data_IF_056243347134
#
_entry.id   IF_056243347134
#
_cell.length_a   1.000
_cell.length_b   1.000
_cell.length_c   1.000
_cell.angle_alpha   90.00
_cell.angle_beta   90.00
_cell.angle_gamma   90.00
#
_symmetry.space_group_name_H-M   'P 1'
#
loop_
_entity.id
_entity.type
_entity.pdbx_description
1 polymer ?
#
# COMPACT_ATOMS: atom_id res chain seq x y z
N UNK A 1 -13.90 -23.37 6.31
CA UNK A 1 -13.03 -23.59 5.98
C UNK A 1 -11.97 -22.00 6.17
N UNK A 2 -10.94 -21.89 6.76
CA UNK A 2 -9.90 -20.93 7.07
C UNK A 2 -9.06 -20.68 6.51
N UNK A 3 -8.93 -19.47 5.79
CA UNK A 3 -8.02 -19.20 4.71
C UNK A 3 -6.80 -18.67 5.94
N UNK A 4 -5.67 -19.37 5.78
CA UNK A 4 -4.14 -19.56 6.72
C UNK A 4 -3.15 -18.98 5.85
N UNK A 5 -3.41 -18.81 4.51
CA UNK A 5 -2.38 -18.92 3.30
C UNK A 5 -2.06 -17.48 3.27
N UNK A 6 -3.19 -16.40 3.18
CA UNK A 6 -2.84 -15.04 2.59
C UNK A 6 -3.07 -14.22 3.89
N UNK A 7 -1.70 -13.24 3.88
CA UNK A 7 -1.57 -12.25 4.65
C UNK A 7 -2.37 -10.46 4.53
N UNK A 8 -3.30 -10.55 3.16
CA UNK A 8 -4.17 -9.36 2.76
C UNK A 8 -5.11 -10.57 1.99
N UNK A 9 -6.40 -9.36 1.89
CA UNK A 9 -7.33 -9.44 1.30
C UNK A 9 -8.11 -11.36 1.51
N UNK A 10 -7.91 -11.51 2.57
CA UNK A 10 -8.17 -12.72 2.99
C UNK A 10 -9.11 -12.60 4.37
N UNK A 11 -9.77 -13.83 4.33
CA UNK A 11 -11.03 -13.84 5.98
C UNK A 11 -9.98 -13.68 7.14
N UNK A 12 -8.67 -13.40 6.94
CA UNK A 12 -8.12 -12.78 8.71
C UNK A 12 -6.74 -12.25 8.43
N UNK A 13 -6.80 -11.80 7.56
CA UNK A 13 -5.97 -10.66 6.88
C UNK A 13 -5.21 -9.84 7.95
N UNK A 14 -4.37 -9.09 7.45
CA UNK A 14 -3.77 -7.55 8.55
C UNK A 14 -4.64 -6.95 7.94
N UNK A 15 -5.24 -6.07 9.19
CA UNK A 15 -6.48 -5.37 9.15
C UNK A 15 -5.48 -4.03 8.66
N UNK A 16 -4.61 -3.92 8.84
CA UNK A 16 -3.70 -2.63 8.68
C UNK A 16 -1.81 -2.97 8.05
N UNK A 17 -2.24 -3.15 7.22
CA UNK A 17 -0.52 -3.82 6.18
C UNK A 17 -0.22 -1.91 5.29
N UNK A 18 0.98 -2.45 5.97
CA UNK A 18 1.96 -0.90 5.20
C UNK A 18 1.85 -1.69 3.46
N UNK A 19 1.56 -0.29 2.50
CA UNK A 19 1.20 -0.98 1.00
C UNK A 19 2.56 -0.92 0.41
N UNK A 20 3.79 -0.46 1.18
CA UNK A 20 5.01 -0.82 0.43
C UNK A 20 4.93 -1.93 0.39
N UNK A 21 4.91 -2.83 1.63
CA UNK A 21 4.61 -4.52 1.64
C UNK A 21 3.85 -4.79 0.83
N UNK A 22 2.57 -4.10 1.06
CA UNK A 22 0.99 -5.12 0.11
C UNK A 22 1.41 -4.93 -1.33
N UNK A 23 2.47 -4.06 -1.96
CA UNK A 23 2.80 -3.90 -3.38
C UNK A 23 3.66 -5.01 -3.80
N UNK A 24 4.66 -4.79 -2.85
CA UNK A 24 6.26 -5.71 -3.13
C UNK A 24 5.35 -7.47 -2.97
N UNK A 25 4.86 -7.69 -1.73
CA UNK A 25 4.40 -9.06 -1.49
C UNK A 25 2.77 -9.48 -2.07
N UNK A 26 2.64 -8.46 -2.81
CA UNK A 26 0.92 -9.01 -2.65
C UNK A 26 0.17 -9.66 -1.41
N UNK A 27 -0.66 -10.72 -2.08
CA UNK A 27 -1.29 -11.56 -1.31
C UNK A 27 -0.24 -12.59 -0.65
N UNK A 28 1.07 -13.01 -1.17
CA UNK A 28 1.78 -14.54 -1.05
C UNK A 28 3.08 -13.99 -0.38
N UNK A 29 3.28 -14.29 0.67
CA UNK A 29 4.35 -13.51 0.96
C UNK A 29 4.93 -14.67 2.56
N UNK A 30 5.86 -14.75 3.19
CA UNK A 30 6.01 -15.69 4.10
C UNK A 30 5.15 -14.83 5.71
N UNK A 31 4.65 -15.36 6.17
CA UNK A 31 3.20 -14.43 6.80
C UNK A 31 3.02 -15.48 8.45
N UNK A 32 4.26 -15.57 9.05
CA UNK A 32 3.98 -16.15 9.90
C UNK A 32 3.04 -14.83 11.32
N UNK A 33 1.51 -15.51 11.85
CA UNK A 33 0.79 -14.59 12.56
C UNK A 33 0.56 -15.22 13.51
N UNK A 34 1.43 -15.76 14.77
CA UNK A 34 1.06 -16.92 15.61
C UNK A 34 0.44 -15.94 16.27
N UNK A 35 0.18 -14.69 16.43
CA UNK A 35 -0.53 -13.96 17.71
C UNK A 35 -2.07 -13.60 17.16
N UNK A 36 -2.11 -13.12 15.74
CA UNK A 36 -3.22 -13.13 15.46
C UNK A 36 -4.20 -14.22 15.16
N UNK A 37 -3.25 -15.64 14.76
CA UNK A 37 -4.22 -16.97 14.70
C UNK A 37 -4.39 -17.12 15.29
N UNK A 38 -3.66 -16.97 17.10
CA UNK A 38 -4.50 -17.19 18.09
C UNK A 38 -6.07 -16.71 18.44
N UNK A 39 -5.70 -15.33 18.87
CA UNK A 39 -7.11 -14.64 18.74
C UNK A 39 -8.20 -14.82 17.58
N UNK A 40 -7.71 -15.17 16.39
CA UNK A 40 -9.27 -15.25 15.59
C UNK A 40 -9.17 -16.89 15.96
N UNK A 41 -8.80 -18.36 16.49
CA UNK A 41 -8.59 -19.31 16.33
C UNK A 41 -9.75 -19.36 18.29
N UNK A 42 -9.50 -18.32 18.89
CA UNK A 42 -10.52 -17.94 20.32
C UNK A 42 -11.74 -17.61 19.71
N UNK A 43 -11.83 -16.98 19.11
CA UNK A 43 -13.30 -16.18 18.33
C UNK A 43 -13.68 -17.18 17.57
N UNK A 44 -13.32 -17.56 17.04
CA UNK A 44 -13.99 -18.64 15.58
C UNK A 44 -14.20 -20.54 16.06
N UNK A 45 -13.41 -20.96 16.60
CA UNK A 45 -13.10 -22.42 17.13
C UNK A 45 -14.45 -22.50 17.49
N UNK A 46 -15.09 -21.92 18.67
CA UNK A 46 -16.27 -22.40 19.81
C UNK A 46 -17.39 -22.63 19.17
N UNK A 47 -17.55 -22.29 17.50
CA UNK A 47 -18.38 -21.94 16.89
C UNK A 47 -18.52 -23.53 15.66
N UNK A 48 -17.40 -24.12 15.83
CA UNK A 48 -17.66 -25.46 15.06
C UNK A 48 -17.09 -26.72 16.10
N UNK A 49 -17.49 -27.57 15.39
CA UNK A 49 -16.69 -29.47 16.21
C UNK A 49 -15.46 -29.13 15.68
N UNK A 50 -14.86 -28.66 14.29
CA UNK A 50 -13.70 -28.88 13.74
C UNK A 50 -13.61 -27.75 12.49
N UNK A 51 -12.03 -27.57 11.97
CA UNK A 51 -12.23 -26.67 10.67
C UNK A 51 -11.29 -27.49 9.24
N UNK A 52 -11.33 -26.59 8.42
CA UNK A 52 -10.18 -26.93 7.14
C UNK A 52 -9.62 -25.54 6.53
N UNK A 53 -8.33 -26.04 7.10
CA UNK A 53 -7.23 -24.92 5.91
C UNK A 53 -7.27 -24.88 4.97
N UNK A 54 -7.48 -23.85 4.46
CA UNK A 54 -7.07 -23.24 3.07
C UNK A 54 -5.70 -22.57 3.18
N UNK A 55 -4.35 -23.58 2.31
CA UNK A 55 -2.89 -23.52 2.14
C UNK A 55 -2.75 -23.18 0.79
N UNK A 56 -2.06 -22.52 0.06
CA UNK A 56 -1.55 -22.73 -0.92
C UNK A 56 -0.15 -22.68 -1.08
N UNK A 57 0.86 -23.77 0.04
CA UNK A 57 2.11 -23.33 0.05
C UNK A 57 3.25 -23.58 0.73
N UNK A 58 4.18 -23.01 1.04
CA UNK A 58 5.28 -23.02 2.04
C UNK A 58 5.54 -21.57 2.57
N UNK A 59 4.74 -20.60 2.39
CA UNK A 59 4.95 -19.20 2.86
C UNK A 59 4.04 -18.91 3.90
N UNK A 60 3.21 -20.23 4.08
CA UNK A 60 1.74 -20.86 5.89
C UNK A 60 2.73 -21.47 6.36
N UNK A 61 3.43 -22.28 5.92
CA UNK A 61 3.87 -22.97 6.91
C UNK A 61 3.76 -23.03 8.72
N UNK A 62 4.35 -22.09 9.36
CA UNK A 62 3.78 -21.29 10.75
C UNK A 62 2.28 -21.45 10.78
N UNK A 63 1.67 -20.82 10.09
CA UNK A 63 -0.16 -20.70 9.80
C UNK A 63 -0.14 -22.11 10.31
N UNK A 64 0.07 -23.09 9.50
CA UNK A 64 -0.53 -24.63 9.20
C UNK A 64 0.08 -24.87 10.48
N UNK A 65 0.89 -25.26 10.83
CA UNK A 65 1.71 -25.85 11.78
C UNK A 65 0.81 -25.21 13.10
N UNK A 66 0.58 -23.72 13.47
CA UNK A 66 -0.22 -23.14 14.20
C UNK A 66 -1.46 -23.76 14.21
N UNK A 67 -2.33 -23.30 13.36
CA UNK A 67 -3.99 -23.88 13.25
C UNK A 67 -4.18 -25.42 13.56
N UNK A 68 -3.64 -26.36 13.01
CA UNK A 68 -3.80 -27.77 13.51
C UNK A 68 -3.07 -27.84 14.85
N UNK A 69 -2.06 -27.52 15.82
CA UNK A 69 -1.93 -27.42 16.86
C UNK A 69 -3.04 -26.81 17.66
N UNK A 70 -3.59 -25.57 17.27
CA UNK A 70 -4.79 -24.81 18.00
C UNK A 70 -6.22 -25.91 17.74
N UNK A 71 -6.24 -26.30 17.00
CA UNK A 71 -7.49 -27.84 16.44
C UNK A 71 -7.55 -29.02 17.35
N UNK A 72 -6.21 -29.02 17.93
CA UNK A 72 -5.84 -30.33 18.63
C UNK A 72 -6.15 -30.25 19.54
N UNK A 73 -5.84 -29.08 20.40
CA UNK A 73 -5.87 -28.24 21.92
C UNK A 73 -6.40 -26.80 21.98
N UNK A 74 -7.23 -26.33 21.81
CA UNK A 74 -7.35 -25.08 21.98
C UNK A 74 -7.00 -24.06 22.88
N UNK A 75 -6.54 -24.80 23.84
CA UNK A 75 -5.98 -24.01 25.45
C UNK A 75 -4.77 -23.54 25.41
N UNK A 76 -3.79 -24.05 24.10
CA UNK A 76 -2.71 -23.76 23.96
C UNK A 76 -2.71 -22.01 23.55
N UNK A 77 -1.42 -21.47 24.40
CA UNK A 77 -1.36 -19.94 23.97
C UNK A 77 -0.30 -20.06 22.59
N UNK A 78 -0.35 -19.10 22.02
CA UNK A 78 0.24 -18.74 21.42
C UNK A 78 1.95 -19.04 21.33
N UNK A 79 2.92 -18.53 22.33
CA UNK A 79 3.97 -18.76 22.18
C UNK A 79 3.87 -20.33 22.64
N UNK A 80 3.53 -20.92 23.31
CA UNK A 80 3.73 -22.44 23.78
C UNK A 80 3.71 -23.22 22.19
N UNK A 81 2.28 -22.76 21.27
CA UNK A 81 2.53 -23.77 19.71
C UNK A 81 4.07 -22.86 18.90
N UNK A 82 4.56 -21.89 18.56
CA UNK A 82 5.53 -21.37 18.54
C UNK A 82 6.70 -21.96 18.99
N UNK A 83 6.93 -22.16 20.15
CA UNK A 83 7.96 -22.71 20.77
C UNK A 83 7.97 -24.21 20.55
N UNK A 84 7.12 -25.22 20.20
CA UNK A 84 7.18 -26.13 19.99
C UNK A 84 7.39 -26.57 18.12
N UNK A 85 6.98 -25.49 17.12
CA UNK A 85 7.91 -25.44 15.95
C UNK A 85 9.10 -25.12 15.76
N UNK A 86 9.49 -24.06 16.93
CA UNK A 86 10.92 -23.49 16.68
C UNK A 86 11.88 -24.83 16.77
N UNK A 87 11.19 -25.08 18.55
CA UNK A 87 12.10 -26.51 18.91
C UNK A 87 12.13 -27.80 18.03
N UNK A 88 11.38 -27.84 17.36
CA UNK A 88 11.20 -29.18 16.55
C UNK A 88 11.81 -28.48 15.04
N UNK A 89 11.96 -27.81 14.48
CA UNK A 89 12.80 -27.22 13.08
C UNK A 89 14.24 -26.60 13.43
N UNK A 90 14.13 -25.78 13.99
CA UNK A 90 15.57 -25.53 14.37
C UNK A 90 16.50 -26.25 15.60
N UNK A 91 15.93 -26.79 16.70
CA UNK A 91 16.31 -26.91 17.71
C UNK A 91 16.29 -26.10 18.89
N UNK A 92 16.33 -26.83 19.89
CA UNK A 92 16.38 -26.29 21.05
C UNK A 92 16.99 -24.85 21.89
N UNK A 93 18.11 -25.06 21.25
CA UNK A 93 19.47 -24.03 20.99
C UNK A 93 18.66 -22.46 20.73
N UNK A 94 18.46 -22.97 19.43
CA UNK A 94 17.88 -21.44 18.40
C UNK A 94 16.33 -21.40 19.12
N UNK A 95 15.69 -22.08 19.53
CA UNK A 95 14.00 -22.15 20.22
C UNK A 95 13.75 -20.08 20.33
N UNK A 96 14.24 -19.75 21.14
CA UNK A 96 14.36 -18.58 21.42
C UNK A 96 14.57 -17.46 20.89
N UNK A 97 15.65 -17.25 20.30
CA UNK A 97 15.74 -16.55 19.08
C UNK A 97 14.99 -16.61 17.75
N UNK A 98 14.66 -17.98 17.58
CA UNK A 98 13.22 -18.15 16.57
C UNK A 98 12.30 -17.92 17.14
N UNK A 99 11.88 -18.19 18.16
CA UNK A 99 9.99 -17.43 18.45
C UNK A 99 10.34 -15.87 18.62
N UNK A 100 12.06 -15.11 18.96
CA UNK A 100 11.61 -13.64 18.70
C UNK A 100 11.92 -13.44 17.49
N UNK A 101 12.26 -13.93 16.55
CA UNK A 101 12.52 -13.77 15.29
C UNK A 101 10.77 -13.49 14.52
N UNK A 102 10.22 -14.94 14.56
CA UNK A 102 8.36 -15.12 14.43
C UNK A 102 7.72 -14.02 14.81
N UNK A 103 7.59 -13.69 16.25
CA UNK A 103 6.76 -12.83 16.37
C UNK A 103 6.94 -10.89 16.50
N UNK A 104 8.76 -11.00 16.06
CA UNK A 104 8.67 -9.79 15.77
C UNK A 104 8.52 -9.44 13.97
N UNK A 105 8.66 -10.55 13.34
CA UNK A 105 8.20 -10.67 11.84
C UNK A 105 6.53 -10.38 11.59
N UNK A 106 5.98 -10.70 12.67
CA UNK A 106 4.34 -10.69 12.91
C UNK A 106 4.39 -9.52 13.39
N UNK A 107 4.70 -8.85 14.03
CA UNK A 107 4.46 -7.12 14.48
C UNK A 107 5.06 -6.59 13.35
N UNK A 108 6.04 -6.62 12.60
CA UNK A 108 6.20 -5.72 11.73
C UNK A 108 5.23 -5.89 10.37
N UNK A 109 4.67 -6.77 10.28
CA UNK A 109 3.62 -6.83 9.00
C UNK A 109 2.69 -5.75 9.24
N UNK A 110 2.88 -5.20 10.68
CA UNK A 110 1.21 -4.40 11.56
C UNK A 110 1.62 -3.16 11.70
N UNK A 111 2.88 -2.95 11.37
CA UNK A 111 3.73 -1.26 11.47
C UNK A 111 3.96 -0.44 10.24
N UNK A 112 4.56 0.85 10.72
CA UNK A 112 4.62 1.74 9.42
C UNK A 112 5.87 1.21 8.71
N UNK A 113 6.47 1.14 7.78
CA UNK A 113 7.52 0.63 7.70
C UNK A 113 8.85 1.10 7.89
N UNK A 114 8.46 2.80 7.20
CA UNK A 114 9.62 3.73 7.16
C UNK A 114 10.20 3.73 8.92
N UNK A 115 9.48 3.66 9.96
CA UNK A 115 9.60 3.84 11.23
C UNK A 115 9.59 2.80 11.93
N UNK A 116 9.62 1.40 11.70
CA UNK A 116 9.68 0.23 12.03
C UNK A 116 10.92 -0.06 12.41
N UNK A 117 11.52 -0.33 13.58
CA UNK A 117 13.06 -0.47 13.85
C UNK A 117 12.56 -2.24 13.83
N UNK A 118 11.40 -2.56 14.11
CA UNK A 118 11.78 -4.27 14.76
C UNK A 118 12.15 -4.60 13.14
N UNK A 119 12.57 -4.12 12.09
CA UNK A 119 12.96 -5.03 10.68
C UNK A 119 14.37 -4.83 10.88
N UNK A 120 15.18 -4.42 11.77
CA UNK A 120 16.90 -4.87 12.13
C UNK A 120 16.43 -6.07 13.35
N UNK A 121 15.64 -6.28 13.66
CA UNK A 121 15.61 -6.76 15.13
C UNK A 121 15.03 -7.82 14.90
N UNK A 122 14.13 -8.38 13.29
CA UNK A 122 14.18 -9.50 13.23
C UNK A 122 15.81 -10.16 12.32
N UNK A 123 15.53 -9.12 11.56
CA UNK A 123 17.48 -9.92 10.81
C UNK A 123 18.14 -10.27 11.98
N UNK A 124 18.38 -9.08 13.19
CA UNK A 124 19.20 -9.75 14.12
C UNK A 124 19.03 -11.02 15.44
N UNK A 125 17.70 -11.42 15.37
CA UNK A 125 17.27 -12.76 16.26
C UNK A 125 17.26 -14.05 14.81
N UNK A 126 17.35 -13.74 13.69
CA UNK A 126 17.28 -14.68 12.77
C UNK A 126 18.54 -14.94 12.36
N UNK A 127 19.55 -14.03 12.22
CA UNK A 127 21.07 -14.55 12.54
C UNK A 127 21.99 -15.02 13.85
N UNK A 128 21.27 -14.76 15.00
CA UNK A 128 21.12 -15.00 16.47
C UNK A 128 21.31 -16.65 16.78
N UNK A 129 19.58 -16.89 15.81
CA UNK A 129 19.02 -18.48 15.82
C UNK A 129 20.24 -19.18 14.73
N UNK A 130 21.04 -18.72 13.69
CA UNK A 130 21.39 -19.37 12.80
C UNK A 130 22.89 -20.06 13.50
N UNK A 131 23.38 -19.66 14.01
CA UNK A 131 24.94 -20.01 14.79
C UNK A 131 24.19 -20.84 15.84
N UNK A 132 22.97 -21.10 16.22
CA UNK A 132 22.88 -22.04 17.47
C UNK A 132 21.56 -23.30 16.77
N UNK A 133 21.06 -22.87 15.37
CA UNK A 133 20.84 -24.13 14.65
C UNK A 133 21.49 -25.64 14.16
N UNK A 134 21.20 -26.74 15.09
CA UNK A 134 22.50 -27.89 14.81
C UNK A 134 22.55 -27.98 12.91
N UNK A 135 23.81 -28.25 12.41
CA UNK A 135 24.09 -28.18 10.88
C UNK A 135 23.10 -28.90 10.45
N UNK A 136 23.10 -30.33 10.94
CA UNK A 136 22.27 -31.41 10.47
C UNK A 136 20.25 -30.94 10.30
N UNK A 137 20.13 -29.83 10.98
CA UNK A 137 18.86 -29.20 10.53
C UNK A 137 19.12 -27.89 9.31
N UNK A 138 19.86 -27.41 9.61
CA UNK A 138 20.06 -26.32 8.88
C UNK A 138 20.40 -26.70 7.46
N UNK A 139 21.38 -27.37 7.29
CA UNK A 139 21.66 -27.84 5.80
C UNK A 139 20.43 -27.81 4.67
N UNK A 140 19.06 -28.65 5.46
CA UNK A 140 18.46 -28.48 4.47
C UNK A 140 17.13 -27.36 4.70
N UNK A 141 17.35 -27.09 5.60
CA UNK A 141 16.09 -25.53 6.17
C UNK A 141 15.98 -24.82 5.54
N UNK A 142 14.32 -25.03 4.75
CA UNK A 142 14.24 -23.78 4.07
C UNK A 142 13.35 -22.83 4.18
N UNK A 143 13.16 -22.83 6.02
CA UNK A 143 12.52 -22.00 6.27
C UNK A 143 13.07 -21.26 7.24
N UNK A 144 13.85 -20.95 8.03
CA UNK A 144 14.89 -19.81 8.08
C UNK A 144 15.55 -19.33 6.56
N UNK A 145 15.89 -20.09 5.64
CA UNK A 145 16.06 -19.38 4.64
C UNK A 145 15.21 -18.31 4.09
N UNK A 146 13.63 -19.00 4.13
CA UNK A 146 12.36 -17.78 3.39
C UNK A 146 12.27 -16.54 4.31
N UNK A 147 12.22 -17.21 5.66
CA UNK A 147 12.34 -15.96 6.84
C UNK A 147 13.66 -14.91 6.43
N UNK A 148 14.61 -15.37 6.82
CA UNK A 148 15.64 -14.46 6.58
C UNK A 148 15.42 -13.80 4.93
N UNK A 149 15.30 -14.27 4.03
CA UNK A 149 15.00 -13.37 2.58
C UNK A 149 14.13 -12.37 2.66
N UNK A 150 12.84 -13.17 3.60
CA UNK A 150 11.73 -12.07 3.68
C UNK A 150 11.88 -10.79 4.85
N UNK A 151 12.88 -10.70 5.52
CA UNK A 151 13.61 -10.37 6.67
C UNK A 151 14.42 -9.23 5.99
N UNK A 152 15.37 -9.58 5.37
CA UNK A 152 16.14 -8.48 4.34
C UNK A 152 15.61 -7.91 3.45
N UNK A 153 14.17 -8.18 2.90
CA UNK A 153 13.81 -7.78 1.52
C UNK A 153 12.77 -6.38 2.41
N UNK A 154 12.39 -6.77 3.45
CA UNK A 154 11.42 -6.17 4.35
C UNK A 154 12.60 -4.88 4.80
N UNK A 155 13.79 -4.90 4.93
CA UNK A 155 14.62 -4.04 5.54
C UNK A 155 15.38 -3.22 4.08
N UNK A 156 15.49 -3.75 2.94
CA UNK A 156 15.92 -3.23 1.59
C UNK A 156 15.20 -2.05 1.45
N UNK A 157 13.14 -2.69 1.46
CA UNK A 157 12.30 -1.67 1.05
C UNK A 157 12.09 -0.35 2.23
N UNK A 158 12.44 -0.83 3.88
CA UNK A 158 12.44 0.26 4.47
C UNK A 158 13.77 1.25 3.94
N UNK A 159 14.87 0.74 3.73
CA UNK A 159 15.75 1.70 3.47
C UNK A 159 15.50 2.80 2.47
N UNK A 160 15.14 1.83 1.03
CA UNK A 160 14.25 2.85 -0.52
C UNK A 160 13.71 3.49 -0.14
N UNK A 161 12.42 3.30 1.28
CA UNK A 161 11.74 4.42 1.57
C UNK A 161 12.33 5.77 2.31
N UNK A 162 13.31 5.47 2.99
CA UNK A 162 13.95 5.78 3.67
C UNK A 162 15.10 7.16 3.01
N UNK A 163 15.35 6.72 2.00
CA UNK A 163 16.30 7.47 1.00
C UNK A 163 15.67 8.33 0.15
N UNK A 164 14.01 7.77 -0.31
CA UNK A 164 13.78 8.69 -1.09
C UNK A 164 12.97 9.75 -0.34
N UNK A 165 12.61 10.02 0.84
CA UNK A 165 12.13 10.85 2.24
C UNK A 165 12.95 11.53 1.88
N UNK A 166 14.41 11.37 2.20
CA UNK A 166 15.44 12.33 2.01
C UNK A 166 15.84 13.30 0.63
N UNK A 167 15.53 12.88 -0.38
CA UNK A 167 15.84 13.14 -1.86
C UNK A 167 14.82 14.22 -1.55
N UNK A 168 13.57 13.83 -1.56
CA UNK A 168 11.90 14.61 -1.39
C UNK A 168 11.87 15.44 -0.14
N UNK A 169 12.53 15.39 0.70
CA UNK A 169 12.86 16.50 1.83
C UNK A 169 13.94 17.42 1.20
N UNK A 170 15.01 17.65 0.66
CA UNK A 170 15.65 18.08 -0.02
C UNK A 170 15.55 18.79 -0.99
N UNK A 171 15.03 18.37 -2.27
CA UNK A 171 14.04 18.54 -3.42
C UNK A 171 12.97 19.42 -2.99
N UNK A 172 12.39 19.25 -2.10
CA UNK A 172 10.85 20.19 -1.23
C UNK A 172 11.47 21.98 -1.19
N UNK A 173 13.10 22.03 -1.16
CA UNK A 173 13.10 23.57 -0.93
C UNK A 173 12.92 24.04 -1.99
N UNK A 174 13.35 23.06 -3.32
CA UNK A 174 13.76 24.40 -4.65
C UNK A 174 12.12 23.95 -4.72
N UNK A 175 10.74 23.21 -4.88
CA UNK A 175 9.68 22.90 -5.23
C UNK A 175 9.29 24.11 -4.95
N UNK A 176 9.27 24.24 -3.21
CA UNK A 176 8.68 25.35 -3.06
C UNK A 176 9.03 26.84 -3.28
N UNK A 177 10.24 27.05 -3.88
CA UNK A 177 10.77 28.10 -4.44
C UNK A 177 10.04 28.33 -5.71
N UNK A 178 10.21 27.81 -6.38
CA UNK A 178 9.60 27.24 -7.64
C UNK A 178 8.02 27.48 -7.69
N UNK A 179 7.36 26.98 -7.02
CA UNK A 179 5.58 27.07 -6.67
C UNK A 179 5.26 28.74 -6.17
N UNK A 180 6.50 29.29 -5.26
CA UNK A 180 6.24 30.74 -4.96
C UNK A 180 6.56 31.76 -6.50
N UNK A 181 6.64 31.28 -7.99
CA UNK A 181 7.36 31.72 -9.00
C UNK A 181 8.82 32.19 -9.12
N UNK A 182 9.72 31.83 -8.12
CA UNK A 182 11.25 32.49 -8.47
C UNK A 182 11.55 30.98 -8.53
N UNK A 183 12.16 32.20 -10.12
CA UNK A 183 13.00 31.16 -11.71
C UNK A 183 12.44 29.91 -11.21
N UNK A 184 11.27 29.50 -11.65
CA UNK A 184 10.90 28.35 -11.88
C UNK A 184 11.28 26.95 -12.39
N UNK A 185 11.69 27.33 -13.75
CA UNK A 185 12.44 26.53 -14.76
C UNK A 185 14.05 26.34 -13.75
N UNK A 186 14.55 27.08 -13.73
CA UNK A 186 15.64 26.47 -12.59
C UNK A 186 15.64 25.96 -11.07
N UNK A 187 14.83 26.17 -10.37
CA UNK A 187 14.59 25.56 -9.34
C UNK A 187 13.86 24.03 -9.51
N UNK A 188 13.09 24.02 -10.53
CA UNK A 188 12.93 22.81 -10.99
C UNK A 188 13.94 21.55 -11.73
N UNK A 189 14.83 21.98 -12.12
CA UNK A 189 16.34 21.48 -12.51
C UNK A 189 17.04 21.38 -11.81
N UNK A 190 16.87 21.87 -10.15
CA UNK A 190 18.14 21.43 -8.87
C UNK A 190 17.14 20.92 -8.49
N UNK A 191 15.82 20.59 -8.41
CA UNK A 191 14.84 19.60 -7.46
C UNK A 191 15.14 18.31 -8.40
N UNK A 192 14.96 18.35 -9.75
CA UNK A 192 15.40 17.28 -10.75
C UNK A 192 16.65 16.36 -10.59
N UNK A 193 17.58 17.60 -10.35
CA UNK A 193 19.03 16.93 -10.38
C UNK A 193 19.31 16.54 -8.83
N UNK A 194 18.62 16.56 -7.79
CA UNK A 194 18.69 16.03 -6.35
C UNK A 194 17.50 14.89 -6.57
N UNK A 195 17.27 14.43 -6.99
CA UNK A 195 16.00 13.17 -6.97
C UNK A 195 16.24 12.31 -8.12
N UNK A 196 17.28 12.89 -8.77
CA UNK A 196 17.94 11.85 -9.50
C UNK A 196 19.58 11.32 -9.32
N UNK A 197 19.76 11.77 -7.85
CA UNK A 197 20.98 11.05 -6.66
C UNK A 197 20.53 9.25 -6.90
N UNK A 198 21.63 8.68 -7.24
CA UNK A 198 21.52 7.44 -6.18
C UNK A 198 20.22 6.67 -5.39
N UNK A 199 19.91 6.08 -5.71
CA UNK A 199 18.90 5.37 -4.73
C UNK A 199 19.81 4.63 -3.85
N UNK A 200 20.30 3.65 -4.47
CA UNK A 200 20.91 2.40 -3.61
C UNK A 200 22.27 2.84 -3.13
N UNK A 201 22.26 2.38 -1.49
CA UNK A 201 23.15 2.77 -0.72
C UNK A 201 23.90 1.48 -0.96
N UNK A 202 25.21 1.53 0.07
CA UNK A 202 26.32 0.13 0.07
C UNK A 202 25.32 -1.11 0.93
N UNK A 203 24.82 -0.23 2.13
CA UNK A 203 23.93 -1.63 2.87
C UNK A 203 22.38 -2.14 2.16
N UNK A 204 21.85 -0.76 1.25
CA UNK A 204 21.06 -2.29 0.11
C UNK A 204 21.90 -2.81 -1.00
N UNK A 205 22.70 -2.56 -1.62
CA UNK A 205 23.55 -3.52 -2.33
C UNK A 205 23.95 -4.57 -1.86
N UNK A 206 24.57 -4.62 -0.51
CA UNK A 206 24.79 -6.26 0.56
C UNK A 206 23.41 -6.45 0.54
N UNK A 207 22.09 -5.91 0.99
CA UNK A 207 21.42 -6.96 1.61
C UNK A 207 21.42 -7.90 0.13
N UNK A 208 20.74 -7.15 -1.46
CA UNK A 208 20.47 -7.54 -2.46
C UNK A 208 21.06 -9.22 -2.79
N UNK A 209 22.66 -8.74 -2.51
CA UNK A 209 23.37 -9.93 -3.03
C UNK A 209 23.28 -11.31 -1.47
N UNK A 210 23.02 -10.90 -0.58
CA UNK A 210 22.76 -11.77 0.83
C UNK A 210 21.47 -12.33 0.78
N UNK A 211 20.10 -11.61 0.24
CA UNK A 211 19.07 -11.96 -0.23
C UNK A 211 18.87 -13.15 -1.11
N UNK A 212 19.93 -12.43 -2.75
CA UNK A 212 20.16 -13.47 -3.66
C UNK A 212 20.77 -14.80 -3.34
N UNK A 213 21.91 -14.88 -2.53
CA UNK A 213 22.60 -16.07 -1.76
C UNK A 213 21.98 -17.12 -1.56
N UNK A 214 21.08 -16.27 -0.40
CA UNK A 214 20.16 -17.40 0.37
C UNK A 214 19.18 -17.65 -0.49
N UNK A 215 18.12 -17.32 -0.94
CA UNK A 215 17.48 -17.64 -2.19
C UNK A 215 18.10 -18.43 -3.52
N UNK A 216 19.23 -18.71 -3.56
CA UNK A 216 19.98 -19.86 -4.46
C UNK A 216 20.16 -21.06 -3.67
N UNK A 217 20.45 -20.93 -2.28
CA UNK A 217 20.62 -21.87 -0.77
C UNK A 217 18.99 -22.70 -1.36
N UNK A 218 18.02 -21.97 -1.19
CA UNK A 218 16.60 -22.66 -0.94
C UNK A 218 15.99 -23.13 -2.00
N UNK A 219 16.55 -22.54 -3.70
CA UNK A 219 16.67 -22.93 -5.06
C UNK A 219 16.97 -24.37 -4.81
N UNK A 220 17.91 -24.68 -4.36
CA UNK A 220 18.77 -25.68 -4.47
C UNK A 220 17.99 -26.95 -3.32
N UNK A 221 17.53 -26.45 -2.41
CA UNK A 221 16.65 -27.41 -1.57
C UNK A 221 15.63 -27.68 -1.78
N UNK A 222 14.33 -26.75 -2.28
CA UNK A 222 13.51 -26.80 -2.19
C UNK A 222 12.70 -26.13 -3.78
N UNK A 223 13.43 -25.68 -4.43
CA UNK A 223 12.83 -24.46 -5.97
C UNK A 223 12.62 -23.35 -5.54
N UNK A 224 12.97 -22.64 -4.26
CA UNK A 224 12.42 -21.42 -4.18
C UNK A 224 13.29 -20.36 -4.48
N UNK A 225 12.39 -19.16 -4.51
CA UNK A 225 13.49 -17.97 -4.48
C UNK A 225 12.53 -16.91 -4.11
N UNK A 226 12.50 -15.81 -3.07
CA UNK A 226 11.44 -15.13 -2.75
C UNK A 226 10.98 -13.84 -4.08
N UNK A 227 10.13 -14.50 -4.71
CA UNK A 227 9.54 -13.37 -5.69
C UNK A 227 9.97 -11.79 -5.71
N UNK A 228 9.30 -11.54 -4.18
CA UNK A 228 9.64 -10.13 -4.24
C UNK A 228 10.81 -9.73 -4.48
N UNK A 229 12.25 -10.46 -4.67
CA UNK A 229 13.49 -9.87 -4.92
C UNK A 229 13.40 -9.25 -6.10
N UNK A 230 12.85 -9.90 -7.23
CA UNK A 230 12.96 -9.78 -9.09
C UNK A 230 12.33 -8.43 -8.99
N UNK A 231 11.23 -7.96 -8.28
CA UNK A 231 10.08 -7.34 -8.47
C UNK A 231 9.98 -5.34 -7.95
N UNK A 232 10.77 -5.64 -7.04
CA UNK A 232 10.68 -4.92 -6.00
C UNK A 232 11.16 -3.58 -6.21
N UNK A 233 12.15 -3.55 -7.39
CA UNK A 233 12.46 -2.12 -8.08
C UNK A 233 12.00 -1.73 -8.97
N UNK A 234 11.04 -2.61 -9.49
CA UNK A 234 10.15 -2.01 -10.94
C UNK A 234 8.72 -1.47 -10.04
N UNK A 235 8.61 -1.07 -8.93
CA UNK A 235 7.81 -0.35 -8.17
C UNK A 235 8.22 1.06 -7.43
N UNK A 236 7.65 2.41 -7.56
CA UNK A 236 8.25 3.16 -7.30
C UNK A 236 7.61 3.67 -5.93
N UNK A 237 7.98 3.04 -5.08
CA UNK A 237 7.66 3.04 -3.74
C UNK A 237 7.73 4.29 -2.87
N UNK A 238 8.66 4.85 -3.18
CA UNK A 238 9.39 6.06 -2.49
C UNK A 238 8.47 7.69 -3.75
N UNK A 239 7.72 6.65 -4.50
CA UNK A 239 7.36 7.96 -5.40
C UNK A 239 8.23 9.23 -6.29
N UNK A 240 9.09 8.46 -6.65
CA UNK A 240 10.69 9.31 -7.05
C UNK A 240 10.57 9.36 -8.08
N UNK A 241 10.80 8.27 -8.85
CA UNK A 241 9.96 8.13 -10.55
C UNK A 241 8.84 9.43 -10.98
N UNK A 242 7.85 8.97 -10.42
CA UNK A 242 6.76 9.97 -10.54
C UNK A 242 7.12 11.75 -10.05
N UNK A 243 7.78 12.20 -9.15
CA UNK A 243 8.30 13.19 -9.19
C UNK A 243 9.33 13.77 -10.03
N UNK A 244 10.10 12.75 -10.67
CA UNK A 244 11.09 12.90 -11.88
C UNK A 244 9.71 13.44 -13.51
N UNK A 245 9.33 12.55 -13.61
CA UNK A 245 8.61 12.52 -14.22
C UNK A 245 7.68 13.85 -14.66
N UNK A 246 6.98 14.12 -13.15
CA UNK A 246 6.55 15.58 -13.31
C UNK A 246 6.87 16.61 -13.53
N UNK A 247 8.38 16.56 -13.02
CA UNK A 247 8.81 17.48 -13.27
C UNK A 247 9.54 18.09 -14.33
N UNK A 248 10.05 16.71 -14.97
CA UNK A 248 10.31 16.50 -16.70
C UNK A 248 9.43 17.18 -17.78
N UNK A 249 7.60 16.87 -16.94
CA UNK A 249 7.19 17.21 -17.92
C UNK A 249 6.62 18.30 -17.64
N UNK A 250 6.47 19.30 -16.43
CA UNK A 250 6.93 20.81 -16.70
C UNK A 250 7.85 21.63 -17.46
N UNK A 251 9.28 20.95 -17.41
CA UNK A 251 10.28 21.58 -17.89
C UNK A 251 9.86 21.63 -19.55
N UNK A 252 9.55 20.81 -20.26
CA UNK A 252 9.22 20.20 -21.50
C UNK A 252 8.20 21.22 -22.35
N UNK A 253 7.01 20.82 -21.44
CA UNK A 253 5.46 21.52 -21.90
C UNK A 253 5.35 23.25 -22.29
N UNK A 254 5.52 23.35 -23.52
CA UNK A 254 5.48 24.98 -23.70
C UNK A 254 4.31 25.79 -23.17
N UNK A 255 3.18 25.87 -22.74
CA UNK A 255 2.34 26.22 -21.82
C UNK A 255 2.28 25.76 -20.61
N UNK A 256 2.89 24.83 -19.91
CA UNK A 256 2.89 24.79 -18.06
C UNK A 256 3.26 25.65 -17.45
N UNK A 257 2.20 25.87 -16.70
CA UNK A 257 2.52 26.91 -15.48
C UNK A 257 3.66 26.10 -15.00
N UNK A 258 4.80 26.52 -14.40
CA UNK A 258 6.11 25.90 -14.28
C UNK A 258 5.51 25.55 -12.43
N UNK A 259 4.94 27.10 -11.85
CA UNK A 259 4.85 27.22 -10.23
C UNK A 259 3.63 26.29 -9.95
N UNK A 260 2.73 26.54 -10.72
CA UNK A 260 1.33 25.74 -10.37
C UNK A 260 1.74 24.12 -10.31
N UNK A 261 2.62 24.06 -11.25
CA UNK A 261 3.15 22.16 -11.44
C UNK A 261 4.20 22.21 -10.27
N UNK A 262 4.76 22.85 -10.12
CA UNK A 262 5.78 22.68 -9.02
C UNK A 262 5.19 22.51 -7.92
N UNK A 263 3.92 23.28 -7.52
CA UNK A 263 3.16 23.06 -6.34
C UNK A 263 2.36 21.69 -6.44
N UNK A 264 1.77 21.03 -7.31
CA UNK A 264 1.04 20.05 -7.63
C UNK A 264 2.24 18.84 -7.39
N UNK A 265 3.06 18.58 -7.21
CA UNK A 265 4.18 17.80 -6.99
C UNK A 265 4.05 17.75 -5.65
N UNK A 266 4.76 18.46 -4.82
CA UNK A 266 4.89 18.71 -3.27
C UNK A 266 3.39 18.69 -2.22
N UNK A 267 2.54 19.61 -2.90
CA UNK A 267 1.29 19.72 -2.36
C UNK A 267 0.27 18.89 -2.49
N UNK A 268 0.70 17.65 -3.46
CA UNK A 268 -0.21 16.81 -4.15
C UNK A 268 -1.32 16.51 -3.37
N UNK A 269 -1.14 16.22 -2.12
CA UNK A 269 -1.89 15.78 -1.04
C UNK A 269 -2.75 16.41 -0.45
N UNK A 270 -1.97 17.83 0.09
CA UNK A 270 -2.73 18.98 0.39
C UNK A 270 -3.85 19.73 0.08
N UNK A 271 -4.94 19.51 0.64
CA UNK A 271 -6.33 20.66 -0.08
C UNK A 271 -6.39 21.65 0.35
N UNK A 272 -5.26 22.47 0.90
CA UNK A 272 -5.37 23.68 1.27
C UNK A 272 -6.14 23.73 2.65
N UNK A 273 -6.05 25.49 2.66
CA UNK A 273 -6.78 25.73 4.14
C UNK A 273 -8.39 25.20 4.90
N UNK A 274 -8.82 24.54 5.16
CA UNK A 274 -9.84 24.57 5.55
C UNK A 274 -10.87 23.23 4.58
N UNK A 275 -9.77 22.66 4.13
CA UNK A 275 -10.23 21.51 2.79
C UNK A 275 -10.00 19.63 3.59
N UNK A 276 -10.28 18.88 3.08
CA UNK A 276 -10.11 17.35 3.05
C UNK A 276 -9.75 16.79 2.20
N UNK A 277 -8.68 15.82 2.40
CA UNK A 277 -8.02 14.60 1.38
C UNK A 277 -8.11 13.38 2.33
N UNK A 278 -8.69 12.38 1.26
CA UNK A 278 -8.82 11.16 2.19
C UNK A 278 -7.98 10.44 0.74
N UNK A 279 -7.31 9.48 1.25
CA UNK A 279 -7.12 8.18 0.35
C UNK A 279 -8.06 6.72 0.05
N UNK A 280 -8.79 7.35 -0.66
CA UNK A 280 -10.20 6.12 -0.41
C UNK A 280 -9.36 4.42 -1.14
N UNK A 281 -8.30 4.61 -2.04
CA UNK A 281 -7.62 3.07 -1.97
C UNK A 281 -7.21 2.53 -0.75
N UNK A 282 -6.82 3.27 0.15
CA UNK A 282 -6.13 2.93 1.57
C UNK A 282 -6.99 2.18 2.56
N UNK A 283 -6.75 1.45 3.34
CA UNK A 283 -7.44 0.95 4.55
C UNK A 283 -8.10 1.82 5.91
N UNK A 284 -6.99 2.72 5.52
CA UNK A 284 -7.19 4.44 6.90
C UNK A 284 -7.96 5.33 6.12
N UNK A 285 -7.68 6.44 6.89
CA UNK A 285 -8.40 8.09 6.50
C UNK A 285 -9.29 7.69 6.05
N UNK A 286 -10.26 7.04 5.83
CA UNK A 286 -11.55 7.38 4.78
C UNK A 286 -12.80 7.39 6.10
N UNK A 287 -12.74 8.62 6.48
CA UNK A 287 -13.81 9.12 7.87
C UNK A 287 -14.96 8.83 7.11
N UNK A 288 -15.22 10.18 5.66
CA UNK A 288 -16.33 10.50 5.30
C UNK A 288 -16.64 9.29 4.57
N UNK A 289 -16.60 8.25 3.73
CA UNK A 289 -16.83 7.05 3.61
C UNK A 289 -17.79 6.04 3.89
N UNK A 290 -19.33 6.44 3.92
CA UNK A 290 -20.26 5.67 4.67
C UNK A 290 -20.67 4.09 4.81
N UNK A 291 -20.04 3.88 3.19
CA UNK A 291 -20.32 2.25 2.62
C UNK A 291 -19.33 1.61 3.33
N UNK A 292 -20.07 0.44 4.04
CA UNK A 292 -18.75 -0.64 4.25
C UNK A 292 -18.96 -1.42 3.56
N UNK A 293 -19.46 -1.42 2.64
CA UNK A 293 -19.63 -2.71 1.33
C UNK A 293 -18.43 -2.12 0.32
N UNK A 294 -17.70 -1.10 0.08
CA UNK A 294 -16.51 -1.45 -0.49
C UNK A 294 -16.00 -1.86 -0.35
N UNK A 295 -15.33 -2.82 -1.64
CA UNK A 295 -14.05 -3.51 -1.77
C UNK A 295 -12.88 -2.51 -2.07
N UNK A 296 -11.49 -3.18 -1.52
CA UNK A 296 -10.52 -2.76 -1.53
C UNK A 296 -10.19 -3.31 -2.90
N UNK A 297 -9.51 -2.74 -3.97
CA UNK A 297 -9.04 -2.85 -5.47
C UNK A 297 -7.47 -2.96 -4.69
N UNK A 298 -6.63 -3.58 -5.23
CA UNK A 298 -5.29 -3.51 -5.04
C UNK A 298 -4.92 -3.62 -6.73
N UNK A 299 -4.00 -2.43 -7.27
CA UNK A 299 -3.72 -3.11 -8.58
C UNK A 299 -2.26 -2.03 -9.10
N UNK A 300 -1.35 -2.43 -8.17
CA UNK A 300 0.14 -2.17 -8.50
C UNK A 300 0.37 -2.32 -9.60
N UNK A 301 1.19 -1.24 -10.47
CA UNK A 301 2.07 -1.68 -11.44
C UNK A 301 3.27 -0.93 -11.45
N UNK A 302 3.52 -1.02 -12.18
CA UNK A 302 5.01 -0.85 -12.72
C UNK A 302 5.58 0.69 -13.43
N UNK A 303 6.93 1.12 -12.88
CA UNK A 303 7.26 2.49 -13.53
C UNK A 303 6.68 3.76 -12.71
N UNK A 304 6.95 5.14 -13.02
CA UNK A 304 6.27 6.65 -12.34
C UNK A 304 4.95 6.10 -11.52
N UNK A 305 4.54 6.28 -10.65
CA UNK A 305 3.43 5.94 -9.82
C UNK A 305 3.26 6.82 -8.40
N UNK A 306 2.48 7.39 -7.85
CA UNK A 306 2.17 7.54 -6.48
C UNK A 306 1.62 6.42 -5.97
N UNK A 307 1.83 6.42 -4.58
CA UNK A 307 1.48 5.13 -3.50
C UNK A 307 0.19 5.40 -3.55
N UNK A 308 -0.52 6.57 -3.61
CA UNK A 308 -2.02 6.18 -3.77
C UNK A 308 -3.04 5.66 -4.77
N UNK A 309 -1.83 5.78 -5.70
CA UNK A 309 -2.71 4.75 -7.04
C UNK A 309 -2.88 3.56 -7.22
N UNK A 310 -1.74 2.67 -6.38
CA UNK A 310 -1.92 1.27 -6.70
C UNK A 310 -2.74 0.36 -5.56
N UNK A 311 -3.63 1.29 -5.45
CA UNK A 311 -5.42 1.14 -4.77
C UNK A 311 -6.67 1.48 -5.06
N UNK A 312 -7.43 1.15 -4.83
CA UNK A 312 -8.66 2.03 -5.15
C UNK A 312 -10.04 1.73 -3.92
N UNK A 313 -10.52 1.92 -3.60
CA UNK A 313 -11.93 2.08 -3.12
C UNK A 313 -13.18 1.70 -4.29
N UNK A 314 -13.52 0.81 -4.25
CA UNK A 314 -15.01 0.53 -5.06
C UNK A 314 -15.49 -0.65 -4.95
N UNK A 315 -16.99 -0.08 -5.88
CA UNK A 315 -18.19 -1.55 -5.66
C UNK A 315 -18.63 -1.65 -6.75
N UNK A 316 -18.64 -2.79 -6.63
CA UNK A 316 -19.03 -3.68 -7.93
C UNK A 316 -20.17 -4.81 -7.51
N UNK A 317 -20.73 -4.59 -9.27
CA UNK A 317 -22.11 -5.59 -9.52
C UNK A 317 -23.40 -5.32 -9.03
N UNK A 318 -23.58 -4.20 -8.11
CA UNK A 318 -24.81 -3.89 -7.77
C UNK A 318 -25.62 -3.36 -9.14
N UNK A 319 -26.75 -3.08 -9.11
CA UNK A 319 -27.62 -2.58 -10.17
C UNK A 319 -27.72 -1.04 -9.34
N UNK A 320 -27.28 -0.58 -8.13
CA UNK A 320 -27.03 0.71 -7.65
C UNK A 320 -25.52 0.67 -6.98
N UNK A 321 -24.62 -0.01 -7.81
CA UNK A 321 -23.33 0.60 -7.06
C UNK A 321 -22.86 1.79 -7.12
N UNK A 322 -22.41 2.14 -6.06
CA UNK A 322 -22.01 3.52 -5.49
C UNK A 322 -21.08 3.26 -4.62
N UNK A 323 -20.56 5.32 -4.41
CA UNK A 323 -19.75 5.07 -3.40
C UNK A 323 -20.88 6.51 -2.46
N UNK A 324 -20.78 6.39 -1.35
CA UNK A 324 -21.24 7.36 -0.48
C UNK A 324 -19.70 7.90 0.64
N UNK A 325 -19.49 8.89 0.48
CA UNK A 325 -18.75 10.19 1.21
C UNK A 325 -19.95 11.33 2.01
N UNK A 326 -19.71 11.12 3.03
CA UNK A 326 -20.03 12.56 3.93
C UNK A 326 -19.62 13.37 4.66
N UNK A 327 -19.22 14.94 4.23
CA UNK A 327 -18.92 15.49 4.87
C UNK A 327 -19.40 16.60 5.37
N UNK A 328 -19.20 16.87 6.58
CA UNK A 328 -20.03 17.53 7.92
C UNK A 328 -18.95 18.86 8.58
N UNK A 329 -19.26 19.63 8.97
CA UNK A 329 -19.45 21.14 8.89
C UNK A 329 -18.58 22.14 8.40
N UNK A 330 -19.01 22.20 6.90
CA UNK A 330 -18.57 22.93 6.24
C UNK A 330 -18.90 24.42 6.49
N UNK A 331 -17.92 25.36 5.79
CA UNK A 331 -18.14 26.43 5.90
C UNK A 331 -19.22 26.65 4.82
N UNK A 332 -20.49 27.66 5.57
CA UNK A 332 -21.74 27.59 4.13
C UNK A 332 -21.50 29.25 3.30
N UNK A 333 -20.60 29.99 3.71
CA UNK A 333 -19.82 31.08 3.18
C UNK A 333 -19.06 30.68 1.49
N UNK A 334 -18.15 29.50 2.32
CA UNK A 334 -17.15 28.88 0.78
C UNK A 334 -17.76 27.95 0.02
N UNK A 335 -16.85 28.56 -1.07
CA UNK A 335 -17.09 27.97 -2.47
C UNK A 335 -16.55 26.81 -2.12
N UNK A 336 -16.98 25.28 -2.93
CA UNK A 336 -15.77 24.27 -2.69
C UNK A 336 -15.62 24.07 -4.08
N UNK A 337 -14.52 22.99 -4.17
CA UNK A 337 -14.04 22.49 -5.30
C UNK A 337 -13.66 20.93 -5.09
N UNK A 338 -14.28 20.13 -5.48
CA UNK A 338 -14.11 18.13 -5.73
C UNK A 338 -13.03 17.87 -6.58
N UNK A 339 -12.32 17.62 -6.07
CA UNK A 339 -11.29 16.61 -7.04
C UNK A 339 -11.02 15.39 -6.96
N UNK A 340 -10.95 14.73 -7.66
CA UNK A 340 -11.07 13.17 -7.45
C UNK A 340 -9.54 12.42 -8.64
N UNK A 341 -9.50 11.77 -7.78
CA UNK A 341 -8.34 10.95 -8.79
C UNK A 341 -9.05 9.33 -8.98
N UNK A 342 -8.98 9.01 -10.09
CA UNK A 342 -10.38 7.53 -10.48
C UNK A 342 -9.12 6.81 -11.81
N UNK A 343 -9.58 5.46 -12.08
CA UNK A 343 -9.01 5.06 -12.75
C UNK A 343 -7.77 3.89 -11.95
N UNK A 344 -7.46 2.64 -12.42
CA UNK A 344 -6.86 2.20 -12.01
C UNK A 344 -6.00 1.12 -13.19
N UNK A 345 -4.97 0.11 -13.45
CA UNK A 345 -4.78 -0.40 -13.54
C UNK A 345 -4.90 -2.03 -13.59
N UNK A 346 -4.82 -2.59 -14.36
CA UNK A 346 -5.15 -4.30 -14.76
C UNK A 346 -5.42 -4.84 -15.88
N UNK A 347 -4.26 -5.37 -16.25
CA UNK A 347 -3.88 -6.36 -17.69
C UNK A 347 -5.35 -6.64 -18.76
N UNK A 348 -5.61 -8.34 -17.66
CA UNK A 348 -6.73 -8.81 -18.04
C UNK A 348 -7.96 -7.90 -18.28
N UNK A 349 -8.62 -6.52 -17.95
CA UNK A 349 -9.34 -5.09 -18.46
C UNK A 349 -9.27 -4.39 -19.37
N UNK A 350 -7.59 -4.06 -19.48
CA UNK A 350 -7.06 -3.44 -20.25
C UNK A 350 -7.49 -3.73 -21.55
N UNK A 351 -7.31 -5.13 -22.00
CA UNK A 351 -7.31 -6.17 -22.71
C UNK A 351 -8.79 -6.37 -23.39
N UNK A 352 -9.37 -6.39 -22.55
CA UNK A 352 -11.00 -6.69 -22.34
C UNK A 352 -11.66 -5.07 -23.05
N UNK A 353 -11.47 -4.33 -22.27
CA UNK A 353 -11.86 -3.18 -22.79
C UNK A 353 -11.70 -2.14 -23.47
N UNK A 354 -12.00 -1.66 -24.42
CA UNK A 354 -11.17 -0.70 -25.69
C UNK A 354 -11.94 0.54 -25.60
N UNK A 355 -12.59 1.34 -24.72
CA UNK A 355 -13.19 2.54 -24.05
C UNK A 355 -12.81 2.95 -22.52
N UNK A 356 -12.34 3.94 -22.13
CA UNK A 356 -12.56 4.66 -20.89
C UNK A 356 -13.62 4.59 -20.57
N UNK A 357 -14.12 3.70 -19.43
CA UNK A 357 -15.15 3.86 -18.31
C UNK A 357 -15.68 5.50 -17.78
N UNK A 358 -16.36 5.66 -17.59
CA UNK A 358 -17.10 7.11 -17.12
C UNK A 358 -17.66 6.44 -15.65
N UNK A 359 -18.13 7.58 -14.96
CA UNK A 359 -18.69 7.64 -13.67
C UNK A 359 -19.22 8.36 -13.24
N UNK A 360 -20.52 8.67 -12.34
CA UNK A 360 -21.82 9.83 -12.32
C UNK A 360 -21.39 10.26 -10.99
N UNK A 361 -20.66 11.79 -10.59
CA UNK A 361 -20.17 12.56 -9.46
C UNK A 361 -22.43 13.03 -9.50
N UNK A 362 -22.85 13.21 -8.27
CA UNK A 362 -23.33 13.62 -7.33
C UNK A 362 -23.38 14.13 -5.99
N UNK A 363 -24.27 15.48 -5.72
CA UNK A 363 -23.67 16.36 -4.63
C UNK A 363 -25.21 16.24 -4.35
N UNK A 364 -25.52 15.65 -2.91
CA UNK A 364 -26.25 16.13 -2.52
C UNK A 364 -28.03 15.58 -3.03
N UNK A 365 -27.63 14.80 -4.20
CA UNK A 365 -28.73 14.12 -5.28
C UNK A 365 -28.73 14.94 -6.38
N UNK A 366 -28.08 16.07 -6.41
CA UNK A 366 -27.92 16.89 -7.90
C UNK A 366 -26.66 16.35 -8.84
N UNK A 367 -26.71 16.06 -9.79
CA UNK A 367 -25.76 15.81 -10.46
C UNK A 367 -24.85 16.85 -11.32
N UNK A 368 -24.02 16.78 -10.47
CA UNK A 368 -22.57 17.50 -10.91
C UNK A 368 -21.78 17.39 -12.32
N UNK A 369 -21.78 15.82 -12.77
CA UNK A 369 -21.02 15.18 -13.69
C UNK A 369 -21.43 14.06 -14.29
N UNK A 370 -22.24 13.76 -15.47
CA UNK A 370 -22.06 12.64 -15.88
C UNK A 370 -21.19 11.86 -16.68
N UNK A 371 -19.94 12.61 -16.34
CA UNK A 371 -18.75 12.49 -17.53
C UNK A 371 -17.19 12.53 -16.61
N UNK A 372 -17.49 11.90 -15.42
CA UNK A 372 -15.86 11.53 -14.55
C UNK A 372 -15.68 10.49 -15.09
N UNK A 373 -14.00 10.32 -15.96
CA UNK A 373 -13.49 9.29 -16.01
C UNK A 373 -13.05 8.45 -14.68
N UNK A 374 -12.70 7.38 -15.37
CA UNK A 374 -12.43 6.08 -14.83
C UNK A 374 -11.59 5.26 -15.73
N UNK A 375 -10.17 5.52 -16.32
CA UNK A 375 -9.46 4.85 -17.23
C UNK A 375 -9.66 3.48 -16.68
N UNK A 376 -9.03 2.72 -17.67
CA UNK A 376 -8.37 1.54 -17.42
C UNK A 376 -6.85 1.60 -18.07
N UNK A 377 -6.19 0.99 -16.61
CA UNK A 377 -4.21 1.04 -17.73
C UNK A 377 -3.85 2.81 -17.50
N UNK A 378 -4.25 3.74 -16.65
CA UNK A 378 -3.88 4.91 -16.08
C UNK A 378 -5.06 5.52 -15.04
N UNK A 379 -4.53 6.30 -14.26
CA UNK A 379 -5.12 7.08 -13.99
C UNK A 379 -5.08 8.47 -14.13
N UNK A 380 -6.56 9.24 -13.72
CA UNK A 380 -7.12 10.68 -14.25
C UNK A 380 -7.37 11.27 -12.66
N UNK A 381 -6.79 12.77 -13.03
CA UNK A 381 -7.74 13.90 -12.09
C UNK A 381 -8.51 14.70 -12.31
N UNK A 382 -9.66 14.96 -12.24
CA UNK A 382 -10.48 15.34 -12.55
C UNK A 382 -11.18 16.64 -11.50
N UNK A 383 -11.60 17.79 -11.20
CA UNK A 383 -12.09 18.76 -10.92
C UNK A 383 -13.46 19.44 -11.36
N UNK A 384 -14.53 19.46 -10.25
CA UNK A 384 -15.45 20.20 -10.50
C UNK A 384 -16.12 21.27 -9.69
N UNK A 385 -16.71 22.12 -10.24
CA UNK A 385 -16.63 23.10 -8.76
C UNK A 385 -18.43 22.53 -7.93
N UNK A 386 -18.68 22.73 -6.90
CA UNK A 386 -19.57 22.48 -5.78
C UNK A 386 -20.70 23.84 -6.05
N UNK A 387 -21.60 23.66 -6.37
CA UNK A 387 -22.80 24.95 -6.51
C UNK A 387 -23.41 25.14 -4.90
N UNK A 388 -22.73 26.45 -4.38
CA UNK A 388 -22.94 26.84 -3.04
C UNK A 388 -23.86 26.28 -2.36
N UNK A 389 -25.08 26.53 -3.29
CA UNK A 389 -26.39 26.44 -2.16
C UNK A 389 -26.40 25.03 -1.72
N UNK A 390 -25.63 23.89 -2.51
CA UNK A 390 -25.72 22.62 -1.92
C UNK A 390 -24.74 22.33 -0.36
N UNK A 391 -23.98 23.39 -0.20
CA UNK A 391 -23.09 22.99 1.32
C UNK A 391 -23.61 24.14 2.42
N UNK A 392 -24.52 24.66 1.88
CA UNK A 392 -25.04 25.90 2.80
C UNK A 392 -25.49 25.70 4.17
N UNK A 393 -25.46 24.46 3.92
CA UNK A 393 -26.53 23.51 5.33
C UNK A 393 -25.06 23.12 6.62
N UNK A 394 -24.12 23.30 5.70
CA UNK A 394 -22.32 22.85 6.64
C UNK A 394 -22.47 21.52 5.90
N UNK A 395 -22.97 20.70 5.56
CA UNK A 395 -23.17 19.31 4.82
C UNK A 395 -23.26 19.06 3.53
N UNK A 396 -22.20 17.63 3.10
CA UNK A 396 -21.93 17.59 1.88
C UNK A 396 -22.21 15.99 1.72
N UNK A 397 -22.99 16.12 1.17
CA UNK A 397 -23.14 14.36 0.32
C UNK A 397 -22.60 13.95 -0.60
N UNK A 398 -21.59 13.31 -1.35
CA UNK A 398 -21.41 13.35 -2.37
C UNK A 398 -21.04 12.12 -3.19
N UNK A 399 -21.86 11.63 -4.10
CA UNK A 399 -22.33 10.27 -4.48
C UNK A 399 -21.39 9.58 -5.75
N UNK A 400 -20.68 8.56 -5.71
CA UNK A 400 -20.04 8.44 -7.03
C UNK A 400 -21.03 7.28 -7.49
N UNK A 401 -21.34 7.07 -8.94
CA UNK A 401 -22.49 6.46 -9.41
C UNK A 401 -21.80 5.40 -10.83
N UNK A 402 -22.56 4.26 -10.85
CA UNK A 402 -22.23 3.52 -12.54
C UNK A 402 -23.14 4.27 -13.21
N UNK A 403 -22.40 4.32 -14.88
CA UNK A 403 -23.22 4.92 -15.80
C UNK A 403 -23.84 3.79 -16.31
N UNK A 404 -23.81 2.55 -15.56
CA UNK A 404 -24.17 1.17 -16.23
C UNK A 404 -23.47 0.57 -17.24
N UNK A 405 -22.54 1.46 -17.93
CA UNK A 405 -21.73 0.86 -19.49
C UNK A 405 -20.68 -0.04 -18.37
N UNK A 406 -20.30 0.28 -17.53
CA UNK A 406 -18.65 -0.42 -16.57
C UNK A 406 -19.57 -0.64 -15.38
N UNK A 407 -19.26 -1.99 -15.13
CA UNK A 407 -20.13 -2.20 -13.90
C UNK A 407 -19.15 -2.18 -12.56
N UNK A 408 -18.46 -1.17 -12.12
CA UNK A 408 -17.43 -0.51 -11.34
C UNK A 408 -17.52 0.54 -10.85
N UNK A 409 -17.41 1.31 -9.66
CA UNK A 409 -17.22 2.28 -9.39
C UNK A 409 -16.34 2.70 -8.12
N UNK A 410 -14.86 3.48 -8.59
CA UNK A 410 -14.01 3.65 -7.55
C UNK A 410 -13.38 5.10 -7.93
N UNK A 411 -12.89 5.03 -6.64
CA UNK A 411 -11.56 6.15 -6.92
C UNK A 411 -10.34 5.62 -5.89
N UNK A 412 -9.60 6.11 -5.91
CA UNK A 412 -8.26 6.04 -5.63
C UNK A 412 -7.78 7.20 -4.30
N UNK A 413 -8.62 8.50 -4.48
CA UNK A 413 -8.26 9.60 -3.84
C UNK A 413 -9.27 10.93 -4.13
N UNK A 414 -9.97 11.56 -3.00
CA UNK A 414 -10.94 12.73 -3.00
C UNK A 414 -9.98 13.97 -2.14
N UNK A 415 -10.45 15.18 -3.27
CA UNK A 415 -10.17 16.22 -2.29
C UNK A 415 -11.30 16.63 -2.38
N UNK A 416 -11.59 17.63 -1.23
CA UNK A 416 -12.81 18.62 -1.35
C UNK A 416 -11.72 19.78 -0.33
N UNK A 417 -12.01 20.95 -1.81
CA UNK A 417 -11.05 21.97 -1.13
C UNK A 417 -11.79 23.39 -1.46
N UNK A 418 -11.18 24.57 -0.67
CA UNK A 418 -12.35 25.93 -0.89
C UNK A 418 -11.39 26.36 -2.27
N UNK A 419 -12.79 27.15 -3.18
CA UNK A 419 -12.18 27.55 -4.52
C UNK A 419 -10.76 28.26 -4.23
N UNK A 420 -10.93 29.41 -3.49
CA UNK A 420 -10.06 30.52 -3.18
C UNK A 420 -8.13 30.09 -2.36
N UNK A 421 -8.40 28.81 -1.80
CA UNK A 421 -7.40 28.13 -0.96
C UNK A 421 -6.82 27.20 -1.64
N UNK A 422 -7.19 26.67 -2.80
CA UNK A 422 -6.30 25.35 -3.68
C UNK A 422 -5.14 25.73 -3.79
N UNK A 423 -4.36 25.02 -3.43
CA UNK A 423 -2.92 25.09 -3.10
C UNK A 423 -2.03 24.75 -4.31
N UNK A 424 -2.90 24.32 -6.05
CA UNK A 424 -2.71 23.80 -6.88
C UNK A 424 -3.97 24.08 -7.84
N UNK A 425 -3.91 23.90 -9.19
CA UNK A 425 -5.31 23.89 -10.21
C UNK A 425 -5.01 22.63 -11.40
N UNK A 426 -6.27 21.85 -11.70
CA UNK A 426 -5.45 21.19 -12.93
C UNK A 426 -5.68 21.72 -14.39
N UNK A 427 -4.33 22.18 -14.66
CA UNK A 427 -4.45 22.77 -16.05
C UNK A 427 -4.99 24.04 -16.41
N UNK A 428 -4.69 24.98 -17.29
CA UNK A 428 -4.95 26.71 -17.25
C UNK A 428 -5.92 27.34 -16.69
N UNK A 429 -5.96 27.71 -15.57
CA UNK A 429 -6.69 29.45 -15.51
C UNK A 429 -8.35 29.60 -15.35
#
# INVERSE_FOLDING_TARGET
TSDVSHWIRSQYGVDQPDMALAVVYQRRAFNARPRAYHEVANEVLHYAIGDVTYSEGIHDDVNKWFWFRKLWNPRKSAKEITREYCRYWFGPDAEEEMIGAIFQMEENMEKPVLTNDGMVLAIKHLRAARDKIPDNLMKRDFRWRMMMQKALLDRYIQLRLTGGEDLKGRAVVFLREAGEGRDPAENLRKALNILSEPEQTDEMIKIKNEVLAIGDESNEIIGYREPAYYVVDEYDLAEIRWWIREIERALVGKEVDMANAANMIYRYEDPGEGGYFERIGWPYDRIHLKEHENILGYFPFTGPARISQFSMGYSWQKRDAHMLLVYEDLDPESEYVIRLSTGFHCEPLEQAFDYNPIQILEANGKVISEEVPHPIGDTALSEYAIPRELTGEGRLEIVLRTNYEFPVVGLSGIWLMKSGNMPWKLGRN
#
